data_IF_069998505755
#
_entry.id   IF_069998505755
#
_cell.length_a   1.000
_cell.length_b   1.000
_cell.length_c   1.000
_cell.angle_alpha   90.00
_cell.angle_beta   90.00
_cell.angle_gamma   90.00
#
_symmetry.space_group_name_H-M   'P 1'
#
loop_
_entity.id
_entity.type
_entity.pdbx_description
1 polymer ?
#
# COMPACT_ATOMS: atom_id res chain seq x y z
N UNK A 1 31.58 -16.20 14.37
CA UNK A 1 31.09 -15.26 15.01
C UNK A 1 29.82 -14.58 15.01
N UNK A 2 28.45 -15.23 16.12
CA UNK A 2 27.11 -15.24 15.75
C UNK A 2 26.93 -13.92 16.69
N UNK A 3 26.43 -12.76 15.74
CA UNK A 3 25.82 -11.37 16.19
C UNK A 3 24.38 -12.15 16.74
N UNK A 4 24.62 -11.50 18.24
CA UNK A 4 23.34 -11.85 19.22
C UNK A 4 22.36 -10.83 18.72
N UNK A 5 21.60 -10.88 17.96
CA UNK A 5 20.81 -10.17 17.71
C UNK A 5 19.78 -9.45 18.92
N UNK A 6 19.95 -7.94 19.52
CA UNK A 6 19.58 -7.30 20.93
C UNK A 6 18.31 -7.51 21.03
N UNK A 7 17.66 -7.47 21.85
CA UNK A 7 16.03 -7.68 22.16
C UNK A 7 15.39 -6.62 21.50
N UNK A 8 16.28 -5.46 21.62
CA UNK A 8 15.74 -3.91 20.70
C UNK A 8 15.33 -4.34 19.42
N UNK A 9 16.35 -5.10 18.57
CA UNK A 9 16.16 -5.38 16.95
C UNK A 9 14.99 -6.17 17.23
N UNK A 10 14.76 -7.41 17.39
CA UNK A 10 13.89 -8.56 17.60
C UNK A 10 12.62 -7.48 17.54
N UNK A 11 12.23 -6.65 19.00
CA UNK A 11 11.29 -6.01 18.99
C UNK A 11 10.55 -5.23 17.95
N UNK A 12 11.89 -4.22 17.55
CA UNK A 12 11.57 -2.93 16.12
C UNK A 12 11.29 -3.91 14.60
N UNK A 13 12.10 -4.71 14.52
CA UNK A 13 11.47 -6.07 13.58
C UNK A 13 10.01 -6.15 13.38
N UNK A 14 9.23 -6.60 14.81
CA UNK A 14 8.27 -7.13 14.86
C UNK A 14 7.00 -5.89 14.50
N UNK A 15 7.15 -4.68 15.35
CA UNK A 15 6.28 -3.70 15.09
C UNK A 15 6.55 -2.66 14.00
N UNK A 16 7.84 -2.88 12.97
CA UNK A 16 7.99 -2.52 11.98
C UNK A 16 7.16 -3.64 10.86
N UNK A 17 6.67 -4.65 10.72
CA UNK A 17 5.95 -5.66 10.13
C UNK A 17 4.94 -5.55 10.32
N UNK A 18 4.27 -5.43 11.51
CA UNK A 18 3.02 -5.55 11.92
C UNK A 18 1.96 -3.70 11.34
N UNK A 19 3.34 -2.85 11.45
CA UNK A 19 2.86 -1.40 11.00
C UNK A 19 3.07 -1.12 9.54
N UNK A 20 3.36 -2.08 8.89
CA UNK A 20 4.05 -1.72 7.59
C UNK A 20 3.22 -0.97 6.35
N UNK A 21 2.35 -2.02 6.30
CA UNK A 21 0.85 -2.04 5.57
C UNK A 21 0.20 -0.68 5.97
N UNK A 22 -0.13 -0.82 7.04
CA UNK A 22 -1.11 0.19 7.52
C UNK A 22 -0.31 1.90 7.31
N UNK A 23 0.81 1.94 7.79
CA UNK A 23 1.82 2.85 8.06
C UNK A 23 1.82 3.51 6.63
N UNK A 24 2.28 2.37 5.55
CA UNK A 24 2.52 2.96 4.13
C UNK A 24 1.33 3.65 3.59
N UNK A 25 0.19 2.69 3.96
CA UNK A 25 -1.07 3.56 3.09
C UNK A 25 -1.46 4.62 3.67
N UNK A 26 -1.04 4.97 4.90
CA UNK A 26 -1.52 6.33 5.91
C UNK A 26 -0.30 7.46 5.13
N UNK A 27 1.20 7.15 4.44
CA UNK A 27 1.77 8.17 4.14
C UNK A 27 1.38 8.45 2.46
N UNK A 28 0.64 7.48 1.94
CA UNK A 28 0.56 7.60 0.59
C UNK A 28 -0.42 8.37 0.37
N UNK A 29 -1.78 8.28 1.47
CA UNK A 29 -3.28 8.95 1.48
C UNK A 29 -2.95 10.24 1.75
N UNK A 30 -1.33 10.52 3.02
CA UNK A 30 -1.63 11.94 3.34
C UNK A 30 -0.72 12.87 2.06
N UNK A 31 0.21 11.80 1.70
CA UNK A 31 1.08 12.66 0.16
C UNK A 31 0.42 12.80 -1.07
N UNK A 32 -1.01 11.98 -1.23
CA UNK A 32 -1.15 12.55 -2.29
C UNK A 32 -2.23 13.63 -1.76
N UNK A 33 -3.35 13.72 -1.14
CA UNK A 33 -3.90 15.02 -0.78
C UNK A 33 -3.12 16.27 -0.70
N UNK A 34 -1.47 16.19 -0.13
CA UNK A 34 -0.42 17.01 -0.19
C UNK A 34 -0.17 17.96 -1.48
N UNK A 35 -0.18 16.30 -2.25
CA UNK A 35 0.15 16.77 -3.78
C UNK A 35 -0.81 17.57 -4.40
N UNK A 36 -2.23 17.35 -4.04
CA UNK A 36 -3.63 18.04 -4.74
C UNK A 36 -3.84 19.44 -4.06
N UNK A 37 -3.37 19.51 -2.51
CA UNK A 37 -3.75 20.63 -1.98
C UNK A 37 -2.71 21.83 -2.47
N UNK A 38 -1.74 21.58 -2.55
CA UNK A 38 -0.18 22.07 -3.43
C UNK A 38 -0.45 22.83 -5.09
N UNK A 39 -1.13 21.82 -5.73
CA UNK A 39 -1.66 22.48 -6.96
C UNK A 39 -2.95 23.17 -7.16
N UNK A 40 -4.13 22.50 -6.04
CA UNK A 40 -5.22 23.31 -6.09
C UNK A 40 -5.65 24.22 -4.81
N UNK A 41 -4.86 24.31 -4.19
CA UNK A 41 -4.99 24.87 -2.70
C UNK A 41 -5.59 23.97 -1.91
N UNK A 42 -6.26 24.71 -1.18
CA UNK A 42 -7.08 24.24 0.09
C UNK A 42 -8.46 23.65 -0.37
N UNK A 43 -8.76 22.26 -0.17
CA UNK A 43 -9.48 21.73 -0.65
C UNK A 43 -11.04 21.88 -0.19
N UNK A 44 -12.09 21.98 -0.53
CA UNK A 44 -13.82 22.48 0.07
C UNK A 44 -14.27 21.03 0.32
N UNK A 45 -15.37 21.26 0.80
CA UNK A 45 -15.45 19.91 1.76
C UNK A 45 -16.14 18.86 0.07
N UNK A 46 -16.49 19.52 -0.62
CA UNK A 46 -16.91 18.56 -1.55
C UNK A 46 -15.80 17.63 -2.23
N UNK A 47 -14.20 18.37 -2.11
CA UNK A 47 -13.48 17.38 -2.74
C UNK A 47 -12.93 16.40 -1.91
N UNK A 48 -13.07 16.88 -0.43
CA UNK A 48 -13.00 16.52 0.92
C UNK A 48 -13.39 14.65 0.44
N UNK A 49 -15.18 15.21 0.10
CA UNK A 49 -15.70 13.85 0.00
C UNK A 49 -15.59 13.21 -1.06
N UNK A 50 -15.43 13.88 -2.06
CA UNK A 50 -14.48 13.00 -3.55
C UNK A 50 -13.51 12.23 -2.93
N UNK A 51 -12.31 12.78 -2.41
CA UNK A 51 -11.52 12.23 -2.08
C UNK A 51 -11.34 10.53 -1.21
N UNK A 52 -12.18 11.40 -0.31
CA UNK A 52 -12.48 10.10 0.25
C UNK A 52 -13.61 8.94 0.02
N UNK A 53 -14.41 9.26 -1.31
CA UNK A 53 -14.64 8.46 -1.98
C UNK A 53 -13.97 7.70 -2.79
N UNK A 54 -12.90 8.34 -3.62
CA UNK A 54 -12.18 7.56 -4.58
C UNK A 54 -11.58 6.62 -4.02
N UNK A 55 -11.06 6.10 -2.58
CA UNK A 55 -10.31 5.96 -1.88
C UNK A 55 -10.71 4.45 -1.44
N UNK A 56 -12.26 4.92 -1.11
CA UNK A 56 -12.93 3.88 -0.19
C UNK A 56 -13.72 2.97 -1.65
N UNK A 57 -14.03 3.62 -3.18
CA UNK A 57 -14.31 2.81 -3.56
C UNK A 57 -13.12 1.79 -4.52
N UNK A 58 -11.81 2.63 -4.38
CA UNK A 58 -10.84 1.70 -4.71
C UNK A 58 -10.68 0.28 -3.64
N UNK A 59 -10.78 0.54 -2.33
CA UNK A 59 -10.58 -0.54 -0.86
C UNK A 59 -11.77 -1.31 -0.93
N UNK A 60 -13.02 -1.10 -1.19
CA UNK A 60 -13.84 -1.76 -1.31
C UNK A 60 -14.28 -2.67 -2.76
N UNK A 61 -13.52 -2.21 -3.84
CA UNK A 61 -13.21 -3.13 -5.10
C UNK A 61 -12.56 -4.02 -5.13
N UNK A 62 -11.44 -3.53 -4.18
CA UNK A 62 -10.05 -4.81 -3.94
C UNK A 62 -10.57 -5.63 -3.94
N UNK A 63 -11.14 -5.49 -2.51
CA UNK A 63 -12.28 -6.26 -1.36
C UNK A 63 -13.09 -7.63 -1.79
N UNK A 64 -14.10 -7.06 -2.62
CA UNK A 64 -15.05 -7.30 -3.50
C UNK A 64 -14.36 -8.17 -4.47
N UNK A 65 -13.24 -7.75 -5.16
CA UNK A 65 -12.80 -8.72 -5.78
C UNK A 65 -11.86 -10.11 -5.34
N UNK A 66 -11.51 -9.84 -4.10
CA UNK A 66 -10.82 -10.78 -2.90
C UNK A 66 -12.19 -11.88 -2.14
N UNK A 67 -13.85 -11.74 -2.42
CA UNK A 67 -14.04 -12.17 -1.18
C UNK A 67 -14.41 -13.45 -1.41
N UNK A 68 -14.16 -14.22 -2.39
CA UNK A 68 -14.04 -15.57 -2.17
C UNK A 68 -13.36 -16.31 -1.80
N UNK A 69 -11.93 -15.01 -1.57
CA UNK A 69 -10.82 -16.14 -0.95
C UNK A 69 -10.51 -15.09 0.14
N UNK A 70 -11.22 -14.70 0.57
CA UNK A 70 -11.39 -14.34 2.10
C UNK A 70 -11.05 -15.22 3.13
N UNK A 71 -11.40 -16.69 3.30
CA UNK A 71 -11.61 -17.37 4.00
C UNK A 71 -10.05 -18.16 4.14
N UNK A 72 -9.23 -18.08 3.10
CA UNK A 72 -7.98 -18.76 2.89
C UNK A 72 -7.04 -17.95 3.33
N UNK A 73 -7.37 -16.29 2.87
CA UNK A 73 -6.70 -15.69 3.30
C UNK A 73 -6.12 -15.38 4.93
N UNK A 74 -7.31 -15.64 5.89
CA UNK A 74 -6.90 -15.68 7.16
C UNK A 74 -6.13 -16.63 7.81
N UNK A 75 -5.32 -17.83 7.46
CA UNK A 75 -4.37 -18.65 7.64
C UNK A 75 -2.70 -18.31 7.48
N UNK A 76 -2.78 -16.72 6.22
CA UNK A 76 -1.89 -16.97 5.64
C UNK A 76 -0.81 -15.44 5.38
N UNK A 77 -1.79 -14.31 6.57
CA UNK A 77 -1.20 -13.42 6.61
C UNK A 77 -0.02 -13.27 7.75
N UNK A 78 0.59 -14.35 8.16
CA UNK A 78 1.14 -14.61 9.14
C UNK A 78 2.74 -15.37 8.49
N UNK A 79 3.81 -14.18 7.92
CA UNK A 79 5.23 -13.93 6.94
C UNK A 79 5.21 -14.27 6.13
N UNK A 80 5.49 -12.70 5.90
CA UNK A 80 6.63 -12.93 4.60
C UNK A 80 7.90 -13.49 5.07
N UNK A 81 8.98 -14.00 4.72
CA UNK A 81 9.95 -14.58 5.04
C UNK A 81 11.17 -13.26 4.75
N UNK A 82 11.26 -12.16 4.08
CA UNK A 82 12.15 -11.75 3.67
C UNK A 82 11.66 -9.82 3.72
N UNK A 83 11.82 -9.65 5.45
CA UNK A 83 11.48 -8.07 5.74
C UNK A 83 12.11 -6.98 4.81
N UNK A 84 13.48 -7.34 4.33
CA UNK A 84 14.27 -6.15 3.18
C UNK A 84 13.53 -5.68 2.19
N UNK A 85 12.75 -6.72 1.60
CA UNK A 85 11.76 -6.88 0.52
C UNK A 85 10.41 -6.15 0.64
N UNK A 86 10.31 -6.29 1.52
CA UNK A 86 8.83 -5.91 1.98
C UNK A 86 8.49 -4.26 2.34
N UNK A 87 10.37 -4.24 3.00
CA UNK A 87 10.34 -2.33 3.23
C UNK A 87 10.54 -1.50 1.58
N UNK A 88 10.92 -2.39 1.01
CA UNK A 88 11.57 -1.60 -0.61
C UNK A 88 10.27 -1.55 -1.31
N UNK A 89 9.26 -2.62 -1.50
CA UNK A 89 7.89 -2.87 -2.03
C UNK A 89 7.29 -1.39 -1.42
N UNK A 90 7.04 -1.52 -0.45
CA UNK A 90 6.35 -0.05 0.24
C UNK A 90 6.71 1.22 -0.52
N UNK A 91 8.15 1.76 -0.04
CA UNK A 91 8.53 2.64 -0.54
C UNK A 91 8.15 2.48 -2.15
N UNK A 92 8.97 1.79 -2.85
CA UNK A 92 8.54 1.88 -4.06
C UNK A 92 6.82 2.24 -4.84
N UNK A 93 6.05 1.85 -3.70
CA UNK A 93 4.53 1.79 -4.27
C UNK A 93 3.99 2.80 -3.74
N UNK A 94 4.56 3.30 -2.42
CA UNK A 94 4.25 5.34 -1.84
C UNK A 94 4.99 6.03 -3.39
N UNK A 95 6.13 5.93 -3.16
CA UNK A 95 6.79 6.95 -4.39
C UNK A 95 5.93 6.91 -5.94
N UNK A 96 5.39 5.12 -6.18
CA UNK A 96 4.61 5.51 -7.28
C UNK A 96 3.20 6.17 -7.13
N UNK A 97 2.36 5.90 -6.28
CA UNK A 97 1.05 6.71 -6.03
C UNK A 97 1.49 8.05 -5.73
N UNK A 98 2.31 8.32 -4.95
CA UNK A 98 2.78 10.21 -4.60
C UNK A 98 2.65 10.61 -6.29
N UNK A 99 3.86 9.51 -7.46
CA UNK A 99 4.37 10.06 -8.70
C UNK A 99 2.95 10.40 -9.56
N UNK A 100 1.75 9.65 -9.59
CA UNK A 100 0.71 9.17 -9.81
C UNK A 100 -0.35 10.36 -9.38
N UNK A 101 -0.43 10.98 -8.34
CA UNK A 101 -0.76 11.77 -7.98
C UNK A 101 -0.70 13.07 -8.15
N UNK A 102 0.69 13.37 -8.71
CA UNK A 102 1.52 14.65 -9.13
C UNK A 102 0.99 14.98 -10.51
N UNK A 103 0.85 14.12 -11.32
CA UNK A 103 0.58 13.58 -12.42
C UNK A 103 -0.96 14.18 -12.36
N UNK A 104 -1.51 13.47 -11.78
CA UNK A 104 -3.38 13.77 -11.79
C UNK A 104 -3.56 15.22 -11.00
N UNK A 105 -2.70 15.71 -10.42
CA UNK A 105 -2.98 17.10 -10.01
C UNK A 105 -3.21 18.06 -11.10
N UNK A 106 -2.22 17.87 -12.10
CA UNK A 106 -2.73 18.40 -13.55
C UNK A 106 -4.00 18.59 -14.80
N UNK A 107 -4.59 18.15 -13.89
CA UNK A 107 -6.01 17.66 -14.37
C UNK A 107 -6.83 18.91 -13.32
N UNK A 108 -7.82 19.95 -14.20
CA UNK A 108 -8.09 21.04 -13.73
C UNK A 108 -9.29 20.00 -12.68
N UNK A 109 -9.75 20.87 -11.97
CA UNK A 109 -11.23 20.36 -11.28
C UNK A 109 -11.61 19.69 -10.05
N UNK A 110 -12.41 19.21 -9.57
CA UNK A 110 -13.12 18.64 -8.23
C UNK A 110 -12.85 16.79 -8.67
N UNK A 111 -12.83 16.37 -9.87
CA UNK A 111 -12.65 15.24 -10.43
C UNK A 111 -10.84 14.68 -10.18
N UNK A 112 -10.10 15.36 -9.96
CA UNK A 112 -8.56 15.14 -9.51
C UNK A 112 -8.70 14.43 -8.55
N UNK A 113 -9.38 15.10 -7.24
CA UNK A 113 -9.57 14.63 -6.11
C UNK A 113 -9.98 13.00 -5.81
N UNK A 114 -10.92 12.67 -6.43
CA UNK A 114 -11.43 11.61 -7.03
C UNK A 114 -10.59 10.61 -7.09
N UNK A 115 -9.94 10.59 -8.46
CA UNK A 115 -9.03 10.25 -9.25
C UNK A 115 -7.72 9.81 -8.34
N UNK A 116 -7.08 10.93 -8.12
CA UNK A 116 -5.52 10.77 -7.76
C UNK A 116 -5.89 9.67 -6.21
N UNK A 117 -6.89 9.82 -5.40
CA UNK A 117 -7.40 9.00 -3.84
C UNK A 117 -7.86 7.48 -4.72
N UNK A 118 -8.31 7.35 -5.78
CA UNK A 118 -8.23 5.78 -6.44
C UNK A 118 -7.40 5.44 -6.94
N UNK A 119 -6.43 5.95 -7.54
CA UNK A 119 -5.18 5.34 -8.12
C UNK A 119 -4.09 5.45 -7.03
N UNK A 120 -4.13 6.30 -6.25
CA UNK A 120 -3.17 6.37 -4.97
C UNK A 120 -3.35 5.12 -4.10
N UNK A 121 -4.61 4.72 -4.23
CA UNK A 121 -4.97 3.42 -3.40
C UNK A 121 -5.06 1.76 -4.31
N UNK A 122 -5.42 1.86 -5.43
CA UNK A 122 -5.11 0.98 -6.11
C UNK A 122 -3.49 0.81 -6.67
N UNK A 123 -2.93 2.09 -6.65
CA UNK A 123 -1.43 1.73 -6.50
C UNK A 123 -0.40 0.99 -5.55
N UNK A 124 -0.82 1.66 -4.46
CA UNK A 124 -0.24 1.12 -3.22
C UNK A 124 -0.69 -0.43 -2.56
N UNK A 125 -2.20 -0.57 -2.82
CA UNK A 125 -2.70 -1.80 -2.13
C UNK A 125 -2.34 -2.80 -3.11
N UNK A 126 -2.59 -2.79 -4.52
CA UNK A 126 -2.12 -3.27 -5.83
C UNK A 126 -0.70 -3.68 -5.50
N UNK A 127 0.52 -2.95 -6.00
CA UNK A 127 1.69 -2.99 -5.51
C UNK A 127 2.25 -3.99 -4.49
N UNK A 128 1.54 -3.59 -3.15
CA UNK A 128 1.99 -4.40 -1.81
C UNK A 128 1.76 -5.81 -2.36
N UNK A 129 0.55 -5.79 -2.81
CA UNK A 129 0.33 -7.52 -3.22
C UNK A 129 0.37 -8.16 -3.93
N UNK A 130 1.26 -7.32 -5.21
CA UNK A 130 1.98 -8.03 -6.16
C UNK A 130 3.16 -9.21 -5.14
N UNK A 131 3.89 -8.27 -4.45
CA UNK A 131 4.89 -8.79 -3.41
C UNK A 131 4.60 -9.96 -2.80
N UNK A 132 3.65 -10.38 -1.89
CA UNK A 132 2.92 -11.26 -1.08
C UNK A 132 2.44 -12.35 -2.41
N UNK A 133 1.92 -12.33 -3.15
CA UNK A 133 2.11 -13.19 -5.03
C UNK A 133 3.56 -13.55 -5.45
N UNK A 134 4.75 -13.07 -5.33
CA UNK A 134 5.83 -13.63 -5.99
C UNK A 134 6.23 -13.99 -5.00
N UNK A 135 6.12 -13.88 -4.22
CA UNK A 135 7.00 -14.75 -2.56
C UNK A 135 6.44 -16.05 -2.75
N UNK A 136 4.93 -16.68 -2.60
CA UNK A 136 4.25 -17.29 -2.45
C UNK A 136 4.72 -18.35 -3.77
N UNK A 137 5.41 -17.50 -5.17
CA UNK A 137 5.29 -18.35 -6.47
C UNK A 137 6.70 -19.03 -6.07
N UNK A 138 8.02 -18.30 -5.71
CA UNK A 138 9.20 -18.47 -5.25
C UNK A 138 9.68 -19.63 -4.39
N UNK A 139 8.55 -19.67 -2.93
CA UNK A 139 8.77 -20.91 -2.88
C UNK A 139 8.56 -21.64 -3.01
N UNK A 140 7.10 -22.42 -3.89
CA UNK A 140 6.72 -23.26 -4.37
C UNK A 140 7.78 -23.81 -5.06
N UNK A 141 8.39 -23.22 -6.06
CA UNK A 141 9.70 -23.56 -6.70
C UNK A 141 10.73 -24.21 -6.11
N UNK A 142 11.08 -24.09 -4.77
CA UNK A 142 12.07 -24.66 -4.13
C UNK A 142 11.56 -26.10 -3.51
N UNK A 143 10.40 -26.43 -3.12
CA UNK A 143 9.66 -27.88 -2.64
C UNK A 143 9.45 -28.89 -3.93
N UNK A 144 9.71 -28.80 -4.98
CA UNK A 144 9.81 -29.57 -6.05
C UNK A 144 10.82 -30.64 -6.48
N UNK A 145 11.65 -30.28 -5.53
CA UNK A 145 12.93 -30.28 -6.07
C UNK A 145 13.90 -31.32 -5.22
N UNK A 146 13.26 -31.83 -4.47
CA UNK A 146 13.68 -32.97 -3.22
C UNK A 146 13.66 -34.19 -3.51
#
# INVERSE_FOLDING_TARGET
MVIRESAYFRALRTALHGAGLPYGYAVTVWGTGSALAGEHGVPTEAEIFLFALGATIAYGGLMFLTWETAGEAEKQLARSPHPVRAGLVHVTAIGAAITAALLIAHIPGSAAWLVASLAATLLYLGASSVEVAMVERGGGASASGG
#
